data_IF_466338696366
#
_entry.id   IF_466338696366
#
_cell.length_a   1.000
_cell.length_b   1.000
_cell.length_c   1.000
_cell.angle_alpha   90.00
_cell.angle_beta   90.00
_cell.angle_gamma   90.00
#
_symmetry.space_group_name_H-M   'P 1'
#
loop_
_entity.id
_entity.type
_entity.pdbx_description
1 polymer ?
#
# COMPACT_ATOMS: atom_id res chain seq x y z
N UNK A 1 1.24 10.55 -3.86
CA UNK A 1 -0.21 10.69 -4.24
C UNK A 1 -0.61 11.56 -5.32
N UNK A 2 0.09 12.79 -5.79
CA UNK A 2 -0.24 13.58 -6.65
C UNK A 2 -0.08 13.10 -8.32
N UNK A 3 0.96 12.11 -8.49
CA UNK A 3 0.61 11.49 -9.65
C UNK A 3 -0.22 10.59 -10.00
N UNK A 4 -1.49 9.88 -9.21
CA UNK A 4 -2.46 9.15 -9.29
C UNK A 4 -3.55 9.76 -9.00
N UNK A 5 -4.66 9.41 -9.56
CA UNK A 5 -6.08 9.82 -9.51
C UNK A 5 -6.68 9.27 -8.54
N UNK A 6 -6.24 8.64 -7.45
CA UNK A 6 -6.86 7.68 -6.43
C UNK A 6 -6.19 6.65 -6.00
N UNK A 7 -6.43 5.93 -4.68
CA UNK A 7 -5.66 5.31 -4.19
C UNK A 7 -5.33 3.54 -4.16
N UNK A 8 -6.29 3.19 -5.49
CA UNK A 8 -6.50 2.07 -6.12
C UNK A 8 -5.75 2.13 -7.03
N UNK A 9 -5.36 2.98 -8.51
CA UNK A 9 -4.31 3.62 -9.14
C UNK A 9 -2.80 3.67 -8.61
N UNK A 10 -2.53 4.07 -7.39
CA UNK A 10 -1.69 4.28 -6.77
C UNK A 10 -1.27 2.62 -6.31
N UNK A 11 -1.95 2.27 -5.80
CA UNK A 11 -1.64 0.19 -4.89
C UNK A 11 -1.71 -0.47 -6.36
N UNK A 12 -2.07 -0.19 -7.47
CA UNK A 12 -2.11 -0.95 -8.61
C UNK A 12 -0.62 -0.95 -9.14
N UNK A 13 -0.18 0.57 -8.85
CA UNK A 13 1.90 0.96 -9.77
C UNK A 13 2.70 0.15 -8.91
N UNK A 14 2.32 0.00 -7.29
CA UNK A 14 3.03 -0.54 -6.05
C UNK A 14 2.97 -2.23 -6.58
N UNK A 15 1.59 -2.70 -7.00
CA UNK A 15 2.00 -4.09 -7.14
C UNK A 15 2.36 -4.32 -8.49
N UNK A 16 2.69 -3.53 -9.49
CA UNK A 16 3.34 -3.92 -10.36
C UNK A 16 4.52 -3.96 -10.37
N UNK A 17 5.60 -2.67 -9.97
CA UNK A 17 6.23 -2.84 -9.17
C UNK A 17 6.88 -4.12 -8.83
N UNK A 18 6.07 -4.16 -7.68
CA UNK A 18 6.56 -5.58 -6.96
C UNK A 18 6.18 -6.81 -8.00
N UNK A 19 5.79 -6.53 -8.59
CA UNK A 19 5.56 -8.05 -9.88
C UNK A 19 6.85 -7.95 -10.65
N UNK A 20 7.17 -6.92 -11.12
CA UNK A 20 8.22 -6.52 -12.05
C UNK A 20 9.76 -7.45 -11.07
N UNK A 21 9.75 -6.76 -9.96
CA UNK A 21 10.79 -6.34 -9.43
C UNK A 21 10.81 -8.49 -8.91
N UNK A 22 10.16 -8.99 -8.57
CA UNK A 22 9.70 -10.69 -8.63
C UNK A 22 9.85 -11.56 -9.88
N UNK A 23 9.97 -10.44 -11.08
CA UNK A 23 9.92 -11.05 -11.91
C UNK A 23 11.65 -11.11 -12.63
N UNK A 24 12.30 -10.05 -12.24
CA UNK A 24 14.15 -10.27 -12.20
C UNK A 24 14.49 -10.25 -10.98
N UNK A 25 14.07 -11.32 -10.19
CA UNK A 25 14.30 -12.26 -9.31
C UNK A 25 14.50 -11.32 -8.13
N UNK A 26 14.05 -9.98 -7.68
CA UNK A 26 14.29 -9.68 -6.16
C UNK A 26 13.02 -9.61 -5.92
N UNK A 27 11.82 -10.59 -5.25
CA UNK A 27 10.88 -10.25 -4.47
C UNK A 27 10.72 -9.45 -3.67
N UNK A 28 9.59 -8.45 -3.49
CA UNK A 28 9.61 -7.99 -2.75
C UNK A 28 8.55 -8.25 -1.54
N UNK A 29 8.99 -8.58 -0.01
CA UNK A 29 8.51 -9.09 0.72
C UNK A 29 6.86 -8.47 1.12
N UNK A 30 6.31 -9.19 1.31
CA UNK A 30 4.46 -8.50 1.93
C UNK A 30 4.19 -7.29 2.09
N UNK A 31 5.21 -7.38 3.84
CA UNK A 31 5.35 -6.20 4.93
C UNK A 31 6.30 -5.12 4.28
N UNK A 32 7.18 -5.11 3.46
CA UNK A 32 7.99 -4.15 2.88
C UNK A 32 7.05 -3.60 1.82
N UNK A 33 6.35 -4.09 1.19
CA UNK A 33 5.34 -3.35 0.34
C UNK A 33 3.91 -2.65 0.74
N UNK A 34 3.92 -2.88 1.78
CA UNK A 34 2.69 -2.44 2.77
C UNK A 34 3.36 -1.55 3.87
N UNK A 35 4.18 -1.62 4.37
CA UNK A 35 5.22 -0.14 4.47
C UNK A 35 5.83 1.09 3.27
N UNK A 36 6.16 0.38 2.16
CA UNK A 36 5.72 1.23 1.39
C UNK A 36 4.54 2.02 0.88
N UNK A 37 3.78 1.43 0.75
CA UNK A 37 2.02 1.97 0.47
C UNK A 37 1.95 3.02 1.46
N UNK A 38 1.94 2.61 3.24
CA UNK A 38 1.59 3.36 4.03
C UNK A 38 2.90 4.95 3.48
N UNK A 39 3.81 4.95 3.31
CA UNK A 39 4.52 6.17 3.42
C UNK A 39 4.52 7.22 2.35
N UNK A 40 3.78 6.09 1.01
CA UNK A 40 3.84 7.03 0.21
C UNK A 40 2.04 7.63 0.06
N UNK A 41 1.11 7.34 0.99
CA UNK A 41 0.57 7.89 1.09
C UNK A 41 0.04 9.59 1.72
N UNK A 42 -0.97 10.31 1.45
CA UNK A 42 -0.95 11.88 1.54
C UNK A 42 -1.28 12.03 2.83
N UNK A 43 -1.63 12.69 3.65
CA UNK A 43 -2.11 13.16 5.32
C UNK A 43 -3.53 12.78 5.10
N UNK A 44 -4.12 12.72 3.75
CA UNK A 44 -5.96 12.66 4.45
C UNK A 44 -6.26 11.14 4.98
N UNK A 45 -5.11 9.83 4.28
CA UNK A 45 -4.92 9.05 4.73
C UNK A 45 -3.83 8.41 6.02
N UNK A 46 -3.77 9.21 6.89
CA UNK A 46 -2.52 9.00 8.00
C UNK A 46 -3.25 8.13 9.08
N UNK A 47 -5.00 8.31 9.22
CA UNK A 47 -5.67 7.85 10.13
C UNK A 47 -5.03 6.27 10.46
N UNK A 48 -5.96 5.85 8.68
CA UNK A 48 -5.80 4.19 8.00
C UNK A 48 -4.30 3.80 8.51
N UNK A 49 -3.09 4.27 7.59
CA UNK A 49 -2.16 4.10 7.55
C UNK A 49 -1.22 4.12 9.78
N UNK A 50 -1.82 4.55 10.10
CA UNK A 50 -1.55 4.11 11.89
C UNK A 50 -2.09 3.44 12.23
N UNK A 51 -3.39 3.12 11.63
CA UNK A 51 -4.19 1.67 12.20
C UNK A 51 -3.13 0.50 11.84
N UNK A 52 -2.87 0.47 10.34
CA UNK A 52 -2.08 -0.48 9.94
C UNK A 52 -1.07 -0.52 10.34
N UNK A 53 0.08 0.30 10.88
CA UNK A 53 1.55 0.21 10.94
C UNK A 53 1.12 -0.71 13.05
N UNK A 54 -0.20 0.02 13.88
CA UNK A 54 -0.51 -0.49 15.03
C UNK A 54 -1.31 -1.77 15.11
N UNK A 55 -1.70 -2.68 14.18
CA UNK A 55 -1.85 -3.62 14.26
C UNK A 55 -0.70 -4.95 14.31
N UNK A 56 -1.47 -5.62 15.30
CA UNK A 56 -0.02 -6.59 16.05
C UNK A 56 0.67 -7.36 14.76
N UNK A 57 -0.29 -7.65 13.41
CA UNK A 57 0.13 -8.37 12.86
C UNK A 57 0.01 -7.51 11.70
N UNK A 58 0.96 -7.11 10.91
CA UNK A 58 0.87 -6.29 9.44
C UNK A 58 0.37 -6.42 8.78
N UNK A 59 -1.16 -6.27 7.95
CA UNK A 59 -2.26 -7.15 7.12
C UNK A 59 -1.13 -7.23 5.59
N UNK A 60 -1.81 -7.88 4.88
CA UNK A 60 -1.57 -8.32 3.76
C UNK A 60 -2.17 -6.87 2.72
N UNK A 61 -1.08 -6.87 1.59
CA UNK A 61 -1.26 -5.65 0.67
C UNK A 61 -2.56 -5.52 0.40
N UNK A 62 -3.55 -6.05 -0.27
CA UNK A 62 -4.80 -6.51 -0.67
C UNK A 62 -5.49 -5.75 0.89
N UNK A 63 -5.39 -6.33 1.98
CA UNK A 63 -6.16 -5.77 2.89
C UNK A 63 -5.99 -4.57 3.62
N UNK A 64 -4.59 -3.65 3.27
CA UNK A 64 -4.32 -2.92 3.58
C UNK A 64 -5.13 -1.71 2.53
N UNK A 65 -4.60 -2.22 1.17
CA UNK A 65 -5.90 -1.48 0.25
C UNK A 65 -6.82 -1.32 0.24
N UNK A 66 -7.92 -2.33 0.78
CA UNK A 66 -8.94 -2.36 1.11
C UNK A 66 -9.55 -1.55 2.22
N UNK A 67 -8.62 -1.31 3.25
CA UNK A 67 -8.56 -0.04 4.40
C UNK A 67 -8.47 0.93 3.69
N UNK A 68 -7.93 1.49 3.03
CA UNK A 68 -7.62 2.45 2.43
C UNK A 68 -8.82 3.09 1.17
N UNK A 69 -9.54 2.04 0.54
CA UNK A 69 -10.26 2.06 -0.22
C UNK A 69 -11.95 2.66 0.50
N UNK A 70 -11.67 1.95 1.57
CA UNK A 70 -12.74 2.50 2.62
C UNK A 70 -12.98 3.90 3.17
N UNK A 71 -11.58 4.20 3.64
CA UNK A 71 -11.74 5.76 3.76
C UNK A 71 -11.58 6.49 2.71
N UNK A 72 -11.52 6.26 1.22
CA UNK A 72 -12.06 7.19 0.39
C UNK A 72 -13.58 7.77 0.23
N UNK A 73 -14.61 6.49 0.88
CA UNK A 73 -15.83 6.87 0.42
C UNK A 73 -16.56 7.69 1.46
#
# INVERSE_FOLDING_TARGET
MEDFPNVSAYCQRLKMLSDQLRNVGSPVNNHRLVLQLISGLPEAYRSVATLICQSPRLPEFYQARSMLTLEEA
#
